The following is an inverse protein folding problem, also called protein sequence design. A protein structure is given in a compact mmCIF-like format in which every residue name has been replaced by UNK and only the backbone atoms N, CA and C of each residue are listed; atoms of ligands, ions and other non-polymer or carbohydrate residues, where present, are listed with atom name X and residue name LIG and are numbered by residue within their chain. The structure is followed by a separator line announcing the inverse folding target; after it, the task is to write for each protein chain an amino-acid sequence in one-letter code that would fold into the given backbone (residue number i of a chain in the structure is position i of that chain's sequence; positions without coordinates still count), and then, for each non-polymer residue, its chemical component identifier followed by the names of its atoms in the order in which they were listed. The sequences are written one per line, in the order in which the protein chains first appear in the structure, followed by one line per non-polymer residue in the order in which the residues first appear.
data_IF_676897927678
#
_entry.id   IF_676897927678
#
_cell.length_a   1.000
_cell.length_b   1.000
_cell.length_c   1.000
_cell.angle_alpha   90.00
_cell.angle_beta   90.00
_cell.angle_gamma   90.00
#
_symmetry.space_group_name_H-M   'P 1'
#
loop_
_entity.id
_entity.type
_entity.pdbx_description
1 polymer ?
#
# COMPACT_ATOMS: atom_id res chain seq x y z
N UNK A 1 -14.42 -62.13 -4.52
CA UNK A 1 -13.87 -61.29 -5.77
C UNK A 1 -14.83 -60.30 -6.10
N UNK A 2 -14.54 -59.51 -6.36
CA UNK A 2 -15.27 -57.81 -6.86
C UNK A 2 -14.65 -56.73 -6.56
N UNK A 3 -13.54 -55.92 -5.86
CA UNK A 3 -13.41 -55.18 -5.79
C UNK A 3 -13.85 -53.91 -6.33
N UNK A 4 -14.82 -52.58 -6.04
CA UNK A 4 -15.34 -52.30 -6.67
C UNK A 4 -14.19 -50.77 -6.27
N UNK A 5 -13.56 -50.26 -7.69
CA UNK A 5 -12.67 -49.02 -7.73
C UNK A 5 -13.53 -47.97 -8.08
N UNK A 6 -13.89 -46.71 -7.49
CA UNK A 6 -14.45 -45.65 -7.84
C UNK A 6 -13.14 -44.39 -8.31
N UNK A 7 -13.12 -44.25 -9.61
CA UNK A 7 -12.42 -43.15 -10.05
C UNK A 7 -12.85 -41.84 -9.97
N UNK A 8 -12.51 -40.72 -9.34
CA UNK A 8 -12.70 -39.34 -8.77
C UNK A 8 -11.69 -38.19 -8.19
N UNK A 9 -10.72 -38.72 -8.43
CA UNK A 9 -9.74 -38.13 -7.54
C UNK A 9 -9.03 -36.82 -8.18
N UNK A 10 -8.50 -37.27 -9.74
CA UNK A 10 -7.18 -36.44 -10.21
C UNK A 10 -7.62 -35.37 -11.00
N UNK A 11 -8.89 -35.15 -11.63
CA UNK A 11 -9.53 -34.34 -12.40
C UNK A 11 -9.69 -32.36 -11.52
N UNK A 12 -9.91 -33.10 -10.00
CA UNK A 12 -10.24 -31.92 -9.44
C UNK A 12 -8.90 -31.31 -8.79
N UNK A 13 -7.79 -32.24 -8.71
CA UNK A 13 -6.58 -31.66 -8.16
C UNK A 13 -6.26 -30.67 -9.24
N UNK A 14 -5.87 -31.15 -10.42
CA UNK A 14 -5.68 -30.54 -11.46
C UNK A 14 -6.49 -29.13 -11.58
N UNK A 15 -7.55 -28.86 -11.54
CA UNK A 15 -8.15 -27.89 -11.74
C UNK A 15 -7.92 -26.30 -10.68
N UNK A 16 -7.69 -27.35 -9.77
CA UNK A 16 -7.60 -26.70 -8.26
C UNK A 16 -6.44 -26.05 -8.14
N UNK A 17 -5.36 -26.80 -8.75
CA UNK A 17 -3.62 -26.22 -8.79
C UNK A 17 -3.72 -25.11 -10.11
N UNK A 18 -4.34 -25.64 -11.40
CA UNK A 18 -4.61 -24.50 -12.53
C UNK A 18 -5.13 -23.03 -11.86
N UNK A 19 -6.35 -23.61 -11.17
CA UNK A 19 -6.93 -21.90 -10.26
C UNK A 19 -6.01 -21.47 -9.60
N UNK A 20 -5.44 -22.03 -8.96
CA UNK A 20 -4.19 -21.49 -7.54
C UNK A 20 -3.15 -20.76 -8.78
N UNK A 21 -2.38 -21.18 -9.60
CA UNK A 21 -1.37 -20.90 -10.09
C UNK A 21 -2.02 -19.59 -10.82
N UNK A 22 -3.03 -19.56 -11.45
CA UNK A 22 -4.03 -18.21 -12.42
C UNK A 22 -4.23 -17.64 -11.21
N UNK A 23 -4.81 -17.66 -10.03
CA UNK A 23 -4.52 -16.76 -9.35
C UNK A 23 -3.25 -15.89 -8.44
N UNK A 24 -2.61 -16.73 -8.48
CA UNK A 24 -0.43 -16.20 -7.99
C UNK A 24 -0.85 -15.18 -9.45
N UNK A 25 -0.72 -15.65 -10.31
CA UNK A 25 -0.34 -15.05 -11.79
C UNK A 25 -1.01 -13.24 -11.57
N UNK A 26 -2.02 -13.64 -11.61
CA UNK A 26 -2.83 -12.50 -11.34
C UNK A 26 -2.39 -11.73 -10.13
N UNK A 27 -2.32 -12.16 -9.23
CA UNK A 27 -2.00 -11.42 -7.99
C UNK A 27 -0.40 -11.01 -8.46
N UNK A 28 0.44 -11.52 -9.29
CA UNK A 28 1.60 -11.40 -9.48
C UNK A 28 2.02 -10.47 -10.84
N UNK A 29 1.37 -10.92 -11.60
CA UNK A 29 1.48 -10.45 -12.87
C UNK A 29 0.06 -9.14 -13.40
N UNK A 30 0.31 -7.77 -12.59
CA UNK A 30 -1.11 -7.00 -12.89
C UNK A 30 -1.43 -7.01 -14.30
N UNK A 31 -0.31 -6.54 -15.03
CA UNK A 31 -0.99 -7.04 -16.80
C UNK A 31 -1.80 -7.94 -16.91
N UNK A 32 -1.90 -9.19 -16.20
CA UNK A 32 -2.80 -10.33 -16.67
C UNK A 32 -4.44 -9.94 -16.56
N UNK A 33 -4.62 -8.74 -15.17
CA UNK A 33 -5.98 -8.33 -14.59
C UNK A 33 -6.85 -7.11 -15.96
N UNK A 34 -5.98 -7.08 -17.06
CA UNK A 34 -6.16 -6.29 -18.32
C UNK A 34 -5.99 -4.58 -17.32
N UNK A 35 -5.03 -4.59 -16.92
CA UNK A 35 -4.93 -2.78 -17.25
C UNK A 35 -4.28 -2.65 -18.44
N UNK A 36 -5.59 -2.05 -19.31
CA UNK A 36 -4.94 -1.79 -20.45
C UNK A 36 -3.87 0.08 -20.78
N UNK A 37 -3.90 0.37 -19.76
CA UNK A 37 -2.34 1.39 -19.79
C UNK A 37 -0.88 1.44 -19.09
N UNK A 38 -0.02 1.29 -19.49
CA UNK A 38 1.24 0.92 -19.22
C UNK A 38 2.09 1.65 -19.15
N UNK A 39 2.91 2.77 -19.01
CA UNK A 39 3.97 3.77 -18.83
C UNK A 39 4.80 3.40 -17.85
N UNK A 40 5.86 3.76 -18.43
CA UNK A 40 7.22 3.76 -17.24
C UNK A 40 8.21 5.38 -17.08
N UNK A 41 8.32 5.69 -16.09
CA UNK A 41 8.93 7.06 -15.49
C UNK A 41 10.08 6.81 -14.50
N UNK A 42 11.23 6.48 -15.48
CA UNK A 42 12.72 6.49 -14.39
C UNK A 42 12.39 4.59 -14.28
N UNK A 43 12.38 4.27 -12.92
CA UNK A 43 12.50 2.96 -12.69
C UNK A 43 11.07 3.03 -12.08
N UNK A 44 10.26 3.67 -11.63
CA UNK A 44 8.63 3.48 -11.61
C UNK A 44 8.26 2.72 -12.76
N UNK A 45 7.45 1.57 -12.82
CA UNK A 45 6.67 0.90 -13.59
C UNK A 45 4.99 1.34 -13.09
N UNK A 46 4.19 1.49 -14.27
CA UNK A 46 2.61 1.99 -13.38
C UNK A 46 1.66 1.35 -14.63
N UNK A 47 0.84 0.70 -13.64
CA UNK A 47 -0.23 -0.20 -14.47
C UNK A 47 -1.37 0.46 -14.11
N UNK A 48 -2.09 0.69 -15.40
CA UNK A 48 -3.99 1.83 -14.97
C UNK A 48 -4.91 1.21 -15.34
N UNK A 49 -5.89 1.52 -14.76
CA UNK A 49 -7.58 1.15 -16.03
C UNK A 49 -7.65 2.44 -16.56
N UNK A 50 -7.19 3.45 -16.35
CA UNK A 50 -7.10 5.06 -17.06
C UNK A 50 -5.94 5.34 -17.67
N UNK A 51 -6.14 5.74 -18.59
CA UNK A 51 -5.24 6.63 -19.57
C UNK A 51 -4.14 7.22 -18.58
N UNK A 52 -2.75 6.77 -18.54
CA UNK A 52 -1.83 7.66 -17.37
C UNK A 52 -1.48 8.95 -18.44
N UNK A 53 -2.16 10.57 -17.84
CA UNK A 53 -1.87 11.51 -17.88
C UNK A 53 -0.32 11.97 -17.79
N UNK A 54 0.27 13.00 -18.67
CA UNK A 54 1.66 13.38 -18.40
C UNK A 54 2.09 14.01 -16.99
N UNK A 55 1.04 14.24 -16.30
CA UNK A 55 0.98 14.80 -15.14
C UNK A 55 1.62 13.40 -13.81
N UNK A 56 1.22 12.58 -14.40
CA UNK A 56 1.88 11.34 -13.49
C UNK A 56 3.60 11.66 -13.19
N UNK A 57 4.26 11.78 -13.98
CA UNK A 57 5.89 12.25 -13.63
C UNK A 57 5.83 13.43 -12.73
N UNK A 58 5.44 14.49 -12.34
CA UNK A 58 4.99 15.25 -11.30
C UNK A 58 4.88 14.37 -9.89
N UNK A 59 3.65 13.80 -9.91
CA UNK A 59 3.17 12.85 -8.79
C UNK A 59 4.13 12.19 -8.09
N UNK A 60 4.80 11.29 -9.49
CA UNK A 60 6.05 10.31 -8.59
C UNK A 60 7.20 11.45 -8.34
N UNK A 61 7.49 12.49 -9.29
CA UNK A 61 8.46 13.37 -8.82
C UNK A 61 8.36 13.95 -6.82
N UNK A 62 6.86 14.08 -6.99
CA UNK A 62 6.50 14.52 -5.20
C UNK A 62 6.62 13.71 -4.34
N UNK A 63 6.28 12.21 -4.57
CA UNK A 63 6.42 11.09 -3.78
C UNK A 63 7.88 10.74 -3.32
N UNK A 64 9.24 11.08 -4.67
CA UNK A 64 10.40 10.49 -4.76
C UNK A 64 11.03 11.91 -3.49
N UNK A 65 10.53 13.21 -3.46
CA UNK A 65 11.01 14.19 -2.82
C UNK A 65 10.60 13.76 -1.11
N UNK A 66 9.34 13.70 -1.31
CA UNK A 66 8.95 13.06 0.02
C UNK A 66 9.62 11.73 0.70
N UNK A 67 10.26 10.73 -0.38
CA UNK A 67 11.03 9.94 0.18
C UNK A 67 12.47 10.16 0.62
N UNK A 68 12.75 11.42 -0.08
CA UNK A 68 13.99 12.11 -0.22
C UNK A 68 14.72 12.18 1.53
N UNK A 69 13.57 12.52 2.32
CA UNK A 69 13.80 12.94 3.86
C UNK A 69 13.73 11.62 4.60
N UNK A 70 13.60 10.94 4.32
CA UNK A 70 13.69 9.58 4.84
C UNK A 70 15.34 8.91 4.86
N UNK A 71 15.83 8.41 5.81
CA UNK A 71 17.50 8.27 5.75
C UNK A 71 17.13 6.61 4.89
N UNK A 72 15.94 5.63 4.99
CA UNK A 72 16.17 4.41 4.21
C UNK A 72 15.82 4.70 2.94
N UNK A 73 15.62 5.83 2.11
CA UNK A 73 15.71 6.13 1.14
C UNK A 73 16.99 5.02 -0.19
N UNK A 74 17.11 4.62 -1.16
CA UNK A 74 18.15 4.18 -1.37
C UNK A 74 17.78 5.14 -3.28
N UNK A 75 18.98 5.01 -3.97
CA UNK A 75 19.16 5.16 -5.06
C UNK A 75 17.95 4.63 -5.92
N UNK A 76 17.36 4.69 -7.13
CA UNK A 76 16.93 4.60 -8.08
C UNK A 76 15.81 3.00 -7.68
N UNK A 77 15.16 3.83 -6.75
CA UNK A 77 13.77 2.90 -5.95
C UNK A 77 12.89 2.19 -6.84
N UNK A 78 13.33 1.26 -7.22
CA UNK A 78 11.97 0.34 -8.56
C UNK A 78 10.91 0.10 -7.57
N UNK A 79 9.75 0.47 -8.07
CA UNK A 79 8.37 0.39 -7.27
C UNK A 79 7.51 -0.18 -8.93
N UNK A 80 6.11 -0.29 -8.68
CA UNK A 80 5.02 -1.02 -9.26
C UNK A 80 4.09 -0.43 -8.90
N UNK A 81 3.54 0.71 -9.28
CA UNK A 81 2.43 0.88 -9.06
C UNK A 81 0.96 0.30 -10.10
N UNK A 82 0.07 -0.02 -9.29
CA UNK A 82 -1.21 -0.33 -9.81
C UNK A 82 -2.39 0.11 -9.43
N UNK A 83 -3.08 1.33 -10.73
CA UNK A 83 -4.02 1.89 -10.40
C UNK A 83 -5.11 1.86 -10.25
N UNK A 84 -6.07 1.41 -9.29
CA UNK A 84 -7.40 0.82 -9.98
C UNK A 84 -8.63 2.11 -9.53
N UNK A 85 -9.56 2.25 -10.45
CA UNK A 85 -10.72 3.02 -10.18
C UNK A 85 -11.47 2.61 -9.03
N UNK A 86 -11.21 1.58 -8.31
CA UNK A 86 -11.80 0.77 -7.23
C UNK A 86 -12.31 -0.41 -7.52
N UNK A 87 -13.59 -0.71 -7.49
CA UNK A 87 -14.27 -1.56 -8.19
C UNK A 87 -13.94 -3.01 -7.91
N UNK A 88 -14.22 -4.47 -8.93
CA UNK A 88 -13.71 -5.49 -8.98
C UNK A 88 -12.46 -5.51 -8.58
N UNK A 89 -11.54 -5.12 -9.81
CA UNK A 89 -10.46 -5.12 -9.61
C UNK A 89 -9.59 -4.75 -8.42
N UNK A 90 -9.89 -3.85 -7.43
CA UNK A 90 -9.39 -3.35 -6.16
C UNK A 90 -9.90 -5.36 -5.49
N UNK A 91 -11.19 -5.42 -5.32
CA UNK A 91 -11.97 -6.33 -4.65
C UNK A 91 -10.74 -7.63 -4.61
N UNK A 92 -10.46 -7.92 -6.03
CA UNK A 92 -9.46 -9.04 -6.45
C UNK A 92 -8.14 -8.64 -5.90
N UNK A 93 -7.73 -7.01 -6.30
CA UNK A 93 -6.30 -7.06 -6.06
C UNK A 93 -6.18 -7.69 -4.18
N UNK A 94 -7.05 -6.41 -3.58
CA UNK A 94 -7.45 -6.32 -1.87
C UNK A 94 -8.03 -7.06 -1.47
N UNK A 95 -8.15 -8.16 -1.52
CA UNK A 95 -8.42 -9.48 -0.94
C UNK A 95 -8.57 -9.76 0.28
N UNK A 96 -9.11 -9.65 1.63
CA UNK A 96 -9.00 -9.61 2.82
C UNK A 96 -8.73 -7.85 3.21
N UNK A 97 -8.91 -6.64 2.39
CA UNK A 97 -8.36 -5.29 2.75
C UNK A 97 -8.96 -4.26 1.54
N UNK A 98 -10.79 -5.09 1.75
CA UNK A 98 -10.99 -3.96 0.70
C UNK A 98 -11.65 -2.14 1.48
N UNK A 99 -11.14 -2.32 2.75
CA UNK A 99 -11.75 -0.61 3.12
C UNK A 99 -10.43 0.01 2.72
N UNK A 100 -9.07 -0.17 2.30
CA UNK A 100 -7.96 0.02 2.31
C UNK A 100 -7.83 1.13 1.17
N UNK A 101 -7.18 2.51 1.31
CA UNK A 101 -6.68 3.54 0.37
C UNK A 101 -5.81 2.92 -0.60
N UNK A 102 -4.72 2.15 0.12
CA UNK A 102 -3.77 1.60 -0.73
C UNK A 102 -2.91 0.03 0.04
N UNK A 103 -2.44 0.05 -0.98
CA UNK A 103 -1.36 -1.27 0.16
C UNK A 103 0.04 -1.63 -1.02
N UNK A 104 0.52 -2.25 -0.27
CA UNK A 104 1.98 -2.74 -0.46
C UNK A 104 1.87 -4.65 -0.41
N UNK A 105 2.16 -5.43 -1.68
CA UNK A 105 2.19 -6.35 -1.82
C UNK A 105 3.74 -7.19 -1.20
N UNK A 106 3.52 -7.96 -0.25
CA UNK A 106 4.84 -8.43 0.82
C UNK A 106 5.42 -9.30 -0.99
N UNK A 107 6.80 -9.32 -0.32
CA UNK A 107 7.56 -10.45 -1.23
C UNK A 107 7.54 -9.85 -2.17
N UNK A 108 7.07 -8.61 -3.03
CA UNK A 108 7.35 -7.78 -4.36
C UNK A 108 7.06 -6.31 -4.13
N UNK A 109 7.83 -5.49 -5.10
CA UNK A 109 7.67 -4.34 -5.22
C UNK A 109 6.36 -3.44 -5.83
N UNK A 110 5.28 -4.63 -5.63
CA UNK A 110 4.00 -3.78 -6.27
C UNK A 110 3.12 -3.23 -5.47
N UNK A 111 2.73 -1.87 -5.16
CA UNK A 111 2.01 -1.19 -4.31
C UNK A 111 0.58 -0.89 -5.37
N UNK A 112 -0.45 -1.30 -4.79
CA UNK A 112 -1.67 -0.93 -4.94
C UNK A 112 -2.71 0.11 -4.54
N UNK A 113 -3.50 0.12 -5.37
CA UNK A 113 -4.28 2.55 -5.45
C UNK A 113 -5.57 1.72 -5.24
N UNK A 114 -6.70 2.05 -4.61
CA UNK A 114 -7.65 1.66 -4.70
C UNK A 114 -8.89 2.44 -6.22
N UNK A 115 -9.47 3.57 -5.25
CA UNK A 115 -9.44 4.39 -6.53
C UNK A 115 -8.77 5.49 -6.95
N UNK A 116 -8.35 5.87 -7.61
CA UNK A 116 -7.19 6.87 -8.29
C UNK A 116 -7.07 7.21 -9.00
N UNK A 117 -6.63 8.91 -8.46
CA UNK A 117 -6.97 9.76 -9.92
C UNK A 117 -5.91 10.96 -9.49
N UNK A 118 -5.41 10.25 -11.06
CA UNK A 118 -3.94 10.76 -10.97
C UNK A 118 -4.19 12.62 -11.41
N UNK A 119 -5.07 13.03 -11.98
CA UNK A 119 -5.31 14.50 -12.28
C UNK A 119 -5.25 15.04 -10.91
N UNK A 120 -6.02 14.96 -10.35
CA UNK A 120 -6.38 15.52 -9.22
C UNK A 120 -5.54 15.35 -7.43
N UNK A 121 -4.78 14.55 -8.21
CA UNK A 121 -3.78 14.08 -7.18
C UNK A 121 -4.10 13.38 -5.82
N UNK A 122 -5.31 12.14 -5.99
CA UNK A 122 -6.17 11.95 -5.10
C UNK A 122 -6.02 9.62 -5.24
N UNK A 123 -6.50 9.54 -4.04
CA UNK A 123 -7.11 8.20 -4.36
C UNK A 123 -8.04 8.42 -3.07
N UNK A 124 -8.85 7.19 -2.96
CA UNK A 124 -9.99 7.00 -2.46
C UNK A 124 -10.03 5.32 -2.27
N UNK A 125 -11.07 5.32 -0.96
CA UNK A 125 -11.91 3.72 -0.63
C UNK A 125 -12.94 3.77 -0.35
N UNK A 126 -13.78 5.42 -0.35
CA UNK A 126 -15.04 5.62 -0.43
C UNK A 126 -15.72 5.57 1.27
N UNK A 127 -14.53 5.75 2.35
CA UNK A 127 -14.94 6.34 3.39
C UNK A 127 -15.02 7.52 3.63
N UNK A 128 -16.80 7.88 4.71
CA UNK A 128 -16.97 9.19 4.42
C UNK A 128 -16.01 10.10 5.19
N UNK A 129 -15.21 9.79 5.86
CA UNK A 129 -14.13 10.70 6.48
C UNK A 129 -12.94 9.73 6.65
N UNK A 130 -11.80 10.58 6.32
CA UNK A 130 -10.32 10.26 6.34
C UNK A 130 -10.23 8.89 4.64
N UNK A 131 -11.17 8.87 3.87
CA UNK A 131 -11.82 8.01 3.11
C UNK A 131 -10.45 8.39 1.83
N UNK A 132 -10.21 9.32 1.66
CA UNK A 132 -9.43 10.51 1.01
C UNK A 132 -7.78 10.96 1.54
N UNK A 133 -6.58 10.78 0.50
CA UNK A 133 -5.23 11.08 0.58
C UNK A 133 -4.83 11.40 -0.67
N UNK A 134 -4.01 12.23 -0.63
CA UNK A 134 -3.02 12.57 -2.18
C UNK A 134 -2.41 11.04 -2.48
N UNK A 135 -2.52 11.17 -3.78
CA UNK A 135 -1.67 9.83 -4.43
C UNK A 135 -0.33 10.32 -4.39
N UNK A 136 0.19 11.53 -4.47
CA UNK A 136 1.83 11.51 -4.16
C UNK A 136 2.08 11.24 -2.76
N UNK A 137 1.04 11.54 -1.97
CA UNK A 137 1.63 11.42 -0.44
C UNK A 137 1.39 9.84 0.03
N UNK A 138 0.53 8.90 -0.72
CA UNK A 138 -0.08 7.51 -0.67
C UNK A 138 1.09 6.60 -1.27
N UNK A 139 1.73 7.20 -2.54
CA UNK A 139 2.62 6.96 -3.35
C UNK A 139 4.15 6.65 -1.53
N UNK A 140 4.44 7.69 -1.25
CA UNK A 140 5.40 7.66 -0.88
C UNK A 140 5.39 6.72 0.70
N UNK A 141 3.77 6.59 1.38
CA UNK A 141 3.47 6.03 2.18
C UNK A 141 4.02 4.66 1.93
N UNK A 142 3.23 4.16 1.25
CA UNK A 142 3.66 2.35 0.61
C UNK A 142 5.26 2.16 0.15
N UNK A 143 5.45 3.57 -0.06
CA UNK A 143 7.04 2.82 -0.57
C UNK A 143 8.28 3.13 0.79
N UNK A 144 7.18 3.49 1.46
CA UNK A 144 8.52 3.59 2.89
C UNK A 144 8.13 2.26 3.68
N UNK A 145 7.02 1.04 3.29
CA UNK A 145 6.94 -0.06 4.19
C UNK A 145 7.92 -0.50 2.57
N UNK A 146 8.05 -0.82 1.93
CA UNK A 146 8.77 -1.01 0.53
C UNK A 146 10.07 -0.88 1.43
N UNK A 147 10.98 0.26 1.82
CA UNK A 147 11.36 0.51 1.84
C UNK A 147 12.48 -0.54 3.12
N UNK A 148 11.78 -0.30 3.92
CA UNK A 148 11.07 -0.94 5.48
C UNK A 148 11.59 -2.01 5.38
N UNK A 149 10.89 -2.91 4.22
CA UNK A 149 11.36 -4.43 4.22
C UNK A 149 12.35 -4.51 3.61
N UNK A 150 13.12 -3.71 2.47
CA UNK A 150 14.43 -4.16 2.11
C UNK A 150 15.18 -3.89 3.21
N UNK A 151 15.14 -2.68 3.91
CA UNK A 151 15.85 -2.42 5.40
C UNK A 151 16.19 -3.74 6.21
N UNK A 152 14.99 -4.12 6.88
CA UNK A 152 14.97 -5.14 7.86
C UNK A 152 14.10 -6.27 7.72
N UNK A 153 13.64 -6.89 6.62
CA UNK A 153 13.32 -7.97 6.09
C UNK A 153 11.13 -7.86 6.20
N UNK A 154 10.85 -8.89 5.68
CA UNK A 154 9.53 -8.85 5.58
C UNK A 154 8.96 -9.26 6.51
N UNK A 155 9.55 -10.16 7.82
CA UNK A 155 9.12 -11.03 8.69
C UNK A 155 8.73 -10.01 10.01
N UNK A 156 10.15 -8.94 9.71
CA UNK A 156 10.57 -7.44 11.08
C UNK A 156 9.68 -6.83 10.64
N UNK A 157 8.80 -6.41 9.39
CA UNK A 157 8.14 -5.37 8.68
C UNK A 157 6.87 -5.71 9.92
N UNK A 158 6.65 -7.26 9.28
CA UNK A 158 5.09 -7.90 9.85
C UNK A 158 4.88 -7.79 11.38
N UNK A 159 6.03 -8.18 11.99
CA UNK A 159 6.09 -8.02 13.23
C UNK A 159 6.15 -6.86 14.12
N UNK A 160 6.80 -5.66 13.53
CA UNK A 160 6.56 -4.42 13.71
C UNK A 160 5.35 -4.12 14.68
N UNK A 161 5.83 -3.47 15.59
CA UNK A 161 3.75 -2.47 16.32
C UNK A 161 3.67 -1.64 15.17
N UNK A 162 2.38 -1.68 14.75
CA UNK A 162 1.66 -0.61 13.97
C UNK A 162 1.96 1.07 14.32
N UNK A 163 2.04 1.30 15.16
CA UNK A 163 2.40 2.72 15.22
C UNK A 163 3.32 2.93 14.94
N UNK A 164 4.76 2.42 15.12
CA UNK A 164 5.64 2.55 14.55
C UNK A 164 5.62 2.39 12.57
N UNK A 165 5.09 1.31 12.08
CA UNK A 165 5.03 1.27 10.50
C UNK A 165 4.26 2.21 10.01
N UNK A 166 3.20 2.22 10.65
CA UNK A 166 2.05 3.26 10.06
C UNK A 166 2.14 4.81 9.87
N UNK A 167 2.91 4.79 11.74
CA UNK A 167 3.38 6.36 11.92
C UNK A 167 4.97 6.96 11.11
N UNK A 168 5.60 6.05 11.03
CA UNK A 168 6.72 6.50 10.39
C UNK A 168 6.36 6.58 8.50
N UNK A 169 5.29 5.52 8.09
CA UNK A 169 5.45 5.53 6.81
C UNK A 169 4.24 7.33 6.29
N UNK A 170 3.08 7.49 7.87
CA UNK A 170 2.39 8.58 7.16
C UNK A 170 3.45 10.38 7.98
N UNK A 171 4.20 10.17 9.11
CA UNK A 171 5.55 11.21 8.68
C UNK A 171 6.26 11.44 7.40
N UNK A 172 6.79 10.72 6.90
CA UNK A 172 7.43 10.44 5.93
C UNK A 172 6.16 10.89 4.53
N UNK A 173 5.05 10.85 4.47
CA UNK A 173 4.32 11.13 3.36
C UNK A 173 3.83 12.37 3.47
N UNK A 174 4.22 13.22 4.53
CA UNK A 174 3.88 14.18 4.95
C UNK A 174 2.20 14.87 5.45
N UNK A 175 1.38 13.69 5.67
CA UNK A 175 0.02 13.35 5.51
C UNK A 175 -0.41 12.04 6.67
N UNK A 176 -1.84 11.86 7.15
CA UNK A 176 -2.24 11.48 7.68
C UNK A 176 -3.51 10.90 7.31
N UNK A 177 -4.70 10.25 7.69
CA UNK A 177 -6.27 9.79 7.22
C UNK A 177 -7.07 10.60 7.57
N UNK A 178 -6.69 11.50 8.89
CA UNK A 178 -7.33 12.65 9.21
C UNK A 178 -6.59 14.08 9.37
N UNK A 179 -7.10 14.88 10.11
CA UNK A 179 -6.33 16.63 10.41
C UNK A 179 -6.83 16.99 11.67
N UNK A 180 -6.01 17.48 12.31
CA UNK A 180 -6.44 17.76 13.67
C UNK A 180 -7.41 18.46 14.25
N UNK A 181 -8.47 18.95 12.93
CA UNK A 181 -9.62 19.62 13.11
C UNK A 181 -10.82 18.47 13.04
N UNK A 182 -10.13 17.05 12.91
CA UNK A 182 -10.89 16.13 12.79
C UNK A 182 -11.32 14.89 13.59
N UNK A 183 -10.00 15.18 14.43
CA UNK A 183 -9.71 14.15 15.92
C UNK A 183 -10.88 14.42 16.91
N UNK A 184 -11.43 15.28 16.92
CA UNK A 184 -12.19 15.63 18.34
C UNK A 184 -13.24 15.03 17.84
N UNK A 185 -14.16 15.46 16.40
CA UNK A 185 -15.21 15.09 15.98
C UNK A 185 -15.30 13.33 15.64
N UNK A 186 -14.08 13.19 15.57
CA UNK A 186 -14.04 11.79 15.10
C UNK A 186 -13.80 10.85 16.46
N UNK A 187 -13.51 11.25 17.58
CA UNK A 187 -13.10 10.63 18.79
C UNK A 187 -14.78 10.82 19.40
N UNK A 188 -15.80 11.87 19.19
CA UNK A 188 -16.83 11.53 19.66
C UNK A 188 -17.76 10.61 18.82
N UNK A 189 -17.63 10.19 17.64
CA UNK A 189 -18.47 9.78 17.12
C UNK A 189 -18.07 8.19 16.97
N UNK A 190 -16.73 8.03 17.08
CA UNK A 190 -16.00 6.66 16.82
C UNK A 190 -14.84 6.78 18.13
N UNK A 191 -14.96 6.46 19.29
CA UNK A 191 -13.69 6.92 20.23
C UNK A 191 -12.37 5.68 19.88
N UNK A 192 -13.19 4.46 19.16
CA UNK A 192 -11.93 3.45 18.53
C UNK A 192 -11.50 3.15 17.15
N UNK A 193 -11.83 4.21 16.68
CA UNK A 193 -11.80 4.61 15.19
C UNK A 193 -10.02 4.14 15.05
N UNK A 194 -9.83 3.36 13.96
CA UNK A 194 -8.40 3.02 13.55
C UNK A 194 -8.15 4.34 12.71
N UNK A 195 -8.72 5.33 12.54
CA UNK A 195 -7.66 6.72 11.57
C UNK A 195 -7.54 7.46 13.09
N UNK A 196 -7.59 7.60 14.40
CA UNK A 196 -7.48 7.84 15.75
C UNK A 196 -6.13 7.56 15.78
N UNK A 197 -6.47 5.73 15.71
CA UNK A 197 -4.71 5.12 15.91
C UNK A 197 -3.84 5.51 15.11
N UNK A 198 -3.99 5.70 13.43
CA UNK A 198 -2.98 6.36 13.17
C UNK A 198 -2.68 7.57 13.24
N UNK A 199 -3.85 8.35 13.28
CA UNK A 199 -3.38 10.18 13.69
C UNK A 199 -2.38 10.46 14.61
N UNK A 200 -2.22 9.33 16.03
CA UNK A 200 -1.83 9.08 17.19
C UNK A 200 -0.26 9.01 16.90
N UNK A 201 0.13 7.74 16.21
CA UNK A 201 1.27 7.15 15.03
C UNK A 201 2.10 8.05 15.17
N UNK A 202 1.54 8.63 14.03
CA UNK A 202 1.67 9.92 13.38
C UNK A 202 2.50 10.61 14.42
N UNK A 203 1.75 11.48 15.30
CA UNK A 203 2.36 12.51 15.92
C UNK A 203 3.10 11.58 16.89
N UNK A 204 3.15 10.82 17.36
CA UNK A 204 4.22 10.45 18.23
C UNK A 204 5.62 9.90 17.31
N UNK A 205 5.64 9.56 16.19
CA UNK A 205 6.31 9.21 15.78
C UNK A 205 6.94 10.62 15.33
N UNK A 206 6.30 11.39 14.89
CA UNK A 206 6.66 12.98 14.62
C UNK A 206 8.14 13.32 16.01
N UNK A 207 7.24 13.16 17.06
CA UNK A 207 7.63 13.72 18.26
C UNK A 207 9.17 13.24 18.69
N UNK A 208 9.11 11.57 18.30
CA UNK A 208 10.37 11.02 18.60
C UNK A 208 11.39 11.69 17.46
N UNK A 209 11.26 11.86 16.46
CA UNK A 209 11.98 12.51 15.11
C UNK A 209 12.91 13.55 15.29
N UNK A 210 11.54 14.56 15.57
CA UNK A 210 11.72 15.88 15.46
C UNK A 210 12.15 16.66 16.87
N UNK A 211 11.72 16.29 17.55
CA UNK A 211 11.79 16.81 19.39
C UNK A 211 12.06 16.04 19.75
N UNK A 212 12.77 14.70 20.20
CA UNK A 212 13.58 13.86 20.74
C UNK A 212 15.06 13.69 19.74
N UNK A 213 15.13 13.28 19.03
CA UNK A 213 16.01 13.20 18.34
C UNK A 213 16.62 11.81 17.54
N UNK A 214 15.57 10.95 18.05
CA UNK A 214 15.36 9.28 18.14
C UNK A 214 15.82 9.08 16.65
N UNK A 215 16.81 8.44 16.37
CA UNK A 215 17.02 8.09 15.14
C UNK A 215 15.72 7.29 14.62
N UNK A 216 15.91 6.95 13.24
CA UNK A 216 15.16 6.12 12.42
C UNK A 216 15.63 4.71 12.88
N UNK A 217 16.69 4.70 12.88
CA UNK A 217 17.18 3.05 12.81
C UNK A 217 16.70 2.72 14.20
N UNK A 218 16.96 3.73 15.39
CA UNK A 218 16.50 3.49 16.64
C UNK A 218 14.73 3.13 16.94
N UNK A 219 13.99 3.99 16.29
CA UNK A 219 12.04 4.15 16.15
C UNK A 219 12.04 2.47 15.54
N UNK A 220 12.82 1.76 14.27
CA UNK A 220 12.34 1.16 13.41
C UNK A 220 13.35 -0.43 14.22
N UNK A 221 14.14 -0.23 14.93
CA UNK A 221 15.06 -1.53 15.32
C UNK A 221 14.81 -2.34 16.68
N UNK A 222 14.15 -1.03 17.32
CA UNK A 222 13.51 -1.50 19.01
C UNK A 222 12.30 -1.64 19.24
N UNK A 223 11.87 -2.16 20.01
CA UNK A 223 10.41 -3.12 20.15
C UNK A 223 10.23 -2.47 21.20
#
# INVERSE_FOLDING_TARGET
MKFLLFPGGIRGFGVMAGLAVAIVGIIYSPAALAFPHFKQIGTTKIYSEAPIPEVMAERIQRADALLAASPLTVPELRRTLVLTEGGWRWKVLAAGNWGAIALRRPFSSALLFNNADILADRVRNGAPRGGVRTLSGTIAHESVHLLTARRYGEVRLARMPEWKREGYADYVAQETSISANDEAQVREVSPNSPLLRYYAAHRRVKQLLDGDGVSVDELLSKD
#
